data_IF_726682641410
#
_entry.id   IF_726682641410
#
_cell.length_a   1.000
_cell.length_b   1.000
_cell.length_c   1.000
_cell.angle_alpha   90.00
_cell.angle_beta   90.00
_cell.angle_gamma   90.00
#
_symmetry.space_group_name_H-M   'P 1'
#
loop_
_entity.id
_entity.type
_entity.pdbx_description
1 polymer ?
#
# COMPACT_ATOMS: atom_id res chain seq x y z
N UNK A 1 62.68 -16.39 20.29
CA UNK A 1 61.44 -17.38 20.48
C UNK A 1 60.35 -17.10 21.73
N UNK A 2 59.48 -16.18 21.40
CA UNK A 2 58.76 -17.34 20.61
C UNK A 2 57.39 -15.91 19.56
N UNK A 3 57.49 -15.67 18.52
CA UNK A 3 56.18 -15.46 18.00
C UNK A 3 54.93 -16.49 17.82
N UNK A 4 53.77 -16.34 18.01
CA UNK A 4 52.65 -16.58 16.98
C UNK A 4 51.30 -16.12 17.49
N UNK A 5 51.04 -15.29 16.41
CA UNK A 5 49.98 -14.62 16.32
C UNK A 5 49.75 -15.40 15.23
N UNK A 6 48.19 -16.49 14.87
CA UNK A 6 47.32 -16.92 14.40
C UNK A 6 46.38 -15.84 13.67
N UNK A 7 46.79 -15.82 12.45
CA UNK A 7 46.07 -14.70 10.92
C UNK A 7 44.82 -15.91 10.71
N UNK A 8 44.03 -16.51 11.14
CA UNK A 8 42.88 -17.26 10.46
C UNK A 8 41.57 -16.09 9.75
N UNK A 9 41.43 -16.67 8.34
CA UNK A 9 40.87 -15.92 7.58
C UNK A 9 39.02 -15.09 8.60
N UNK A 10 39.18 -13.95 8.32
CA UNK A 10 37.91 -13.75 8.24
C UNK A 10 36.82 -14.05 6.57
N UNK A 11 36.11 -14.94 6.71
CA UNK A 11 35.49 -15.13 5.48
C UNK A 11 34.40 -14.31 5.45
N UNK A 12 34.08 -13.29 4.81
CA UNK A 12 33.36 -12.64 4.41
C UNK A 12 32.31 -13.35 2.91
N UNK A 13 31.56 -14.18 3.88
CA UNK A 13 30.31 -14.73 2.87
C UNK A 13 30.13 -13.49 2.17
N UNK A 14 30.07 -12.52 1.52
CA UNK A 14 29.01 -12.04 0.40
C UNK A 14 27.80 -12.74 -0.19
N UNK A 15 26.79 -13.18 0.82
CA UNK A 15 25.52 -13.61 0.56
C UNK A 15 25.06 -12.23 -0.55
N UNK A 16 25.69 -12.58 -1.92
CA UNK A 16 24.92 -12.06 -2.82
C UNK A 16 23.50 -12.20 -3.30
N UNK A 17 22.58 -11.65 -2.28
CA UNK A 17 21.09 -11.86 -2.71
C UNK A 17 21.02 -11.60 -3.91
N UNK A 18 20.68 -12.23 -5.22
CA UNK A 18 19.86 -11.71 -6.32
C UNK A 18 18.45 -11.43 -5.94
N UNK A 19 18.67 -10.13 -5.90
CA UNK A 19 17.09 -9.05 -5.67
C UNK A 19 16.12 -9.99 -7.29
N UNK A 20 15.97 -10.65 -6.95
CA UNK A 20 15.22 -11.51 -8.13
C UNK A 20 13.82 -10.43 -8.42
N UNK A 21 13.88 -9.24 -9.28
CA UNK A 21 13.15 -8.52 -9.80
C UNK A 21 12.10 -9.79 -10.23
N UNK A 22 11.03 -10.13 -9.28
CA UNK A 22 9.70 -10.58 -10.14
C UNK A 22 9.07 -9.64 -10.87
N UNK A 23 9.28 -9.64 -12.25
CA UNK A 23 8.36 -9.02 -13.25
C UNK A 23 6.95 -9.75 -13.04
N UNK A 24 6.07 -8.90 -12.59
CA UNK A 24 4.71 -9.73 -12.38
C UNK A 24 4.44 -9.31 -13.68
N UNK A 25 3.66 -10.44 -14.44
CA UNK A 25 2.96 -9.90 -15.62
C UNK A 25 2.05 -8.74 -15.71
N UNK A 26 1.99 -8.03 -16.28
CA UNK A 26 0.97 -6.94 -16.38
C UNK A 26 -0.22 -7.35 -16.41
N UNK A 27 -1.32 -6.72 -15.49
CA UNK A 27 -2.67 -7.04 -14.90
C UNK A 27 -3.79 -6.45 -15.64
N UNK A 28 -4.08 -6.67 -16.84
CA UNK A 28 -5.57 -6.31 -17.41
C UNK A 28 -6.20 -5.85 -16.71
N UNK A 29 -6.77 -4.98 -16.33
CA UNK A 29 -8.12 -4.19 -16.00
C UNK A 29 -9.54 -4.09 -16.85
N UNK A 30 -10.55 -5.35 -16.32
CA UNK A 30 -11.88 -4.95 -17.20
C UNK A 30 -12.37 -3.89 -16.90
N UNK A 31 -13.17 -3.26 -18.26
CA UNK A 31 -14.25 -2.57 -18.09
C UNK A 31 -15.30 -2.69 -17.73
N UNK A 32 -16.20 -2.19 -16.48
CA UNK A 32 -17.17 -2.74 -16.14
C UNK A 32 -17.95 -0.80 -15.25
N UNK A 33 -18.84 -1.73 -14.59
CA UNK A 33 -19.93 -0.49 -14.39
C UNK A 33 -19.62 0.21 -13.09
N UNK A 34 -19.65 1.68 -12.80
CA UNK A 34 -19.11 2.14 -11.67
C UNK A 34 -20.00 1.69 -10.46
N UNK A 35 -19.08 1.31 -9.65
CA UNK A 35 -19.32 0.77 -8.24
C UNK A 35 -20.52 2.03 -7.48
N UNK A 36 -20.68 1.58 -6.77
CA UNK A 36 -21.17 2.86 -5.20
C UNK A 36 -19.92 2.91 -4.14
N UNK A 37 -19.45 3.88 -3.91
CA UNK A 37 -18.42 4.38 -2.90
C UNK A 37 -18.97 4.30 -1.39
N UNK A 38 -19.49 3.31 -1.23
CA UNK A 38 -19.96 3.07 0.09
C UNK A 38 -19.09 2.35 1.16
N UNK A 39 -18.48 1.66 0.80
CA UNK A 39 -17.76 0.50 1.88
C UNK A 39 -17.89 -0.77 1.51
N UNK A 40 -18.53 -0.94 1.36
CA UNK A 40 -19.41 -2.50 1.06
C UNK A 40 -19.03 -2.78 -0.47
N UNK A 41 -18.60 -4.21 -0.30
CA UNK A 41 -18.24 -5.25 -1.80
C UNK A 41 -19.22 -6.10 -1.75
N UNK A 42 -20.77 -5.84 -2.88
CA UNK A 42 -21.24 -6.13 -2.89
C UNK A 42 -21.28 -6.81 -4.58
N UNK A 43 -22.02 -8.26 -4.65
CA UNK A 43 -21.62 -9.28 -5.32
C UNK A 43 -22.05 -8.60 -6.67
N UNK A 44 -23.30 -8.16 -6.49
CA UNK A 44 -23.83 -7.98 -7.92
C UNK A 44 -23.29 -6.57 -9.04
N UNK A 45 -22.77 -5.88 -8.22
CA UNK A 45 -22.02 -4.31 -8.12
C UNK A 45 -20.61 -4.59 -8.62
N UNK A 46 -19.81 -5.78 -8.44
CA UNK A 46 -18.71 -6.42 -8.55
C UNK A 46 -18.36 -7.92 -9.46
N UNK A 47 -19.53 -8.06 -10.06
CA UNK A 47 -19.35 -9.25 -10.66
C UNK A 47 -18.79 -9.26 -12.11
N UNK A 48 -18.42 -8.08 -12.88
CA UNK A 48 -17.88 -7.42 -13.72
C UNK A 48 -15.90 -7.16 -13.47
N UNK A 49 -15.70 -7.37 -11.85
CA UNK A 49 -14.58 -7.24 -11.75
C UNK A 49 -13.53 -8.02 -11.80
N UNK A 50 -12.48 -8.04 -12.20
CA UNK A 50 -11.20 -8.85 -12.02
C UNK A 50 -10.92 -9.26 -10.77
N UNK A 51 -10.66 -10.40 -10.23
CA UNK A 51 -10.62 -11.02 -9.05
C UNK A 51 -9.11 -11.26 -8.58
N UNK A 52 -8.58 -10.58 -7.53
CA UNK A 52 -7.29 -11.57 -7.50
C UNK A 52 -7.02 -11.70 -6.03
N UNK A 53 -6.67 -13.17 -5.82
CA UNK A 53 -6.49 -13.54 -4.42
C UNK A 53 -4.79 -12.84 -4.36
N UNK A 54 -4.62 -12.22 -3.20
CA UNK A 54 -3.95 -11.91 -2.82
C UNK A 54 -3.14 -12.98 -1.59
N UNK A 55 -3.99 -12.86 -0.57
CA UNK A 55 -3.56 -14.23 0.09
C UNK A 55 -4.50 -15.13 0.29
N UNK A 56 -4.49 -16.19 1.50
CA UNK A 56 -5.68 -17.09 1.62
C UNK A 56 -6.84 -16.44 2.12
N UNK A 57 -6.25 -14.90 2.93
CA UNK A 57 -7.31 -14.37 3.71
C UNK A 57 -7.92 -12.98 2.92
N UNK A 58 -6.72 -12.62 2.00
CA UNK A 58 -7.29 -11.46 0.81
C UNK A 58 -7.45 -11.34 -0.41
N UNK A 59 -8.52 -10.65 -0.92
CA UNK A 59 -9.18 -10.87 -2.18
C UNK A 59 -9.23 -9.30 -2.64
N UNK A 60 -8.58 -8.86 -3.83
CA UNK A 60 -8.22 -7.98 -4.51
C UNK A 60 -9.42 -7.74 -5.54
N UNK A 61 -10.05 -6.67 -5.50
CA UNK A 61 -11.52 -6.53 -7.04
C UNK A 61 -11.16 -4.96 -7.64
N UNK A 62 -10.93 -5.13 -9.08
CA UNK A 62 -10.43 -4.53 -9.74
C UNK A 62 -11.35 -4.61 -10.66
N UNK A 63 -11.96 -3.28 -11.63
CA UNK A 63 -12.09 -2.64 -12.15
C UNK A 63 -11.87 -1.14 -13.33
N UNK A 64 -12.56 -1.23 -14.54
CA UNK A 64 -12.35 0.32 -14.54
C UNK A 64 -13.84 0.64 -15.48
N UNK A 65 -13.90 1.92 -15.46
CA UNK A 65 -14.72 2.93 -16.58
C UNK A 65 -13.50 3.86 -17.23
N UNK A 66 -13.62 4.35 -18.24
CA UNK A 66 -12.93 4.76 -19.44
C UNK A 66 -12.15 6.39 -18.12
N UNK A 67 -12.97 6.66 -17.02
CA UNK A 67 -12.58 7.88 -16.46
C UNK A 67 -12.17 7.24 -14.67
N UNK A 68 -11.72 6.06 -14.53
CA UNK A 68 -11.69 5.83 -13.30
C UNK A 68 -11.34 5.01 -13.49
N UNK A 69 -10.44 4.12 -12.13
CA UNK A 69 -9.95 2.63 -12.02
C UNK A 69 -10.56 2.70 -10.58
N UNK A 70 -11.45 2.04 -9.91
CA UNK A 70 -11.93 1.31 -9.17
C UNK A 70 -11.27 -0.13 -8.43
N UNK A 71 -10.82 0.22 -7.34
CA UNK A 71 -10.28 -0.96 -6.10
C UNK A 71 -11.28 -1.20 -4.83
N UNK A 72 -11.81 -2.65 -4.89
CA UNK A 72 -12.02 -3.20 -3.39
C UNK A 72 -11.16 -4.19 -2.76
N UNK A 73 -11.02 -3.96 -1.63
CA UNK A 73 -10.14 -4.74 -1.26
C UNK A 73 -10.66 -5.32 -0.04
N UNK A 74 -11.09 -6.93 0.13
CA UNK A 74 -11.46 -7.55 1.23
C UNK A 74 -10.75 -8.10 2.18
N UNK A 75 -10.30 -8.20 2.86
CA UNK A 75 -9.31 -9.22 4.22
C UNK A 75 -9.91 -9.25 5.74
N UNK A 76 -8.95 -9.98 6.40
CA UNK A 76 -9.67 -10.48 7.42
C UNK A 76 -9.05 -10.03 8.75
N UNK A 77 -7.93 -9.55 8.00
CA UNK A 77 -6.81 -8.41 9.02
C UNK A 77 -7.59 -7.11 9.55
N UNK A 78 -7.48 -6.70 10.59
CA UNK A 78 -7.47 -5.58 10.64
C UNK A 78 -6.36 -4.94 10.37
N UNK A 79 -7.09 -3.62 9.65
CA UNK A 79 -5.72 -2.83 8.80
C UNK A 79 -6.89 -1.77 8.11
N UNK A 80 -6.01 -0.83 7.31
CA UNK A 80 -6.21 0.19 5.94
C UNK A 80 -5.81 -0.08 5.17
N UNK A 81 -5.66 -0.66 4.39
CA UNK A 81 -4.98 -0.85 2.90
C UNK A 81 -4.02 0.37 2.69
N UNK A 82 -3.57 0.79 2.01
CA UNK A 82 -2.83 1.71 1.72
C UNK A 82 -2.38 1.60 0.13
N UNK A 83 -3.18 1.93 -1.09
CA UNK A 83 -2.57 1.28 -2.50
C UNK A 83 -1.52 2.40 -2.50
N UNK A 84 -0.10 1.38 -3.54
CA UNK A 84 0.54 2.43 -3.92
C UNK A 84 0.58 2.16 -5.51
N UNK A 85 0.08 3.49 -5.73
CA UNK A 85 0.54 3.68 -7.16
C UNK A 85 2.11 4.30 -7.52
N UNK A 86 2.38 3.24 -8.47
CA UNK A 86 3.97 4.01 -8.50
C UNK A 86 4.01 4.62 -10.57
N UNK A 87 4.76 5.72 -10.77
CA UNK A 87 4.29 6.43 -12.37
C UNK A 87 5.37 7.31 -12.07
N UNK A 88 6.26 6.39 -12.96
CA UNK A 88 7.93 6.82 -13.22
C UNK A 88 8.76 7.34 -11.81
N UNK A 89 9.23 8.19 -11.67
CA UNK A 89 9.95 8.75 -10.40
C UNK A 89 9.35 9.11 -9.52
N UNK A 90 7.74 8.93 -9.14
CA UNK A 90 6.86 9.08 -8.52
C UNK A 90 5.99 7.61 -7.63
N UNK A 91 5.74 8.15 -6.97
CA UNK A 91 4.80 7.20 -5.83
C UNK A 91 3.92 7.93 -5.11
N UNK A 92 2.51 7.22 -5.21
CA UNK A 92 1.19 8.17 -4.66
C UNK A 92 0.89 6.86 -3.64
N UNK A 93 0.72 7.19 -2.41
CA UNK A 93 0.36 6.62 -0.91
C UNK A 93 -1.17 6.83 -0.98
N UNK A 94 -2.28 6.06 -1.45
CA UNK A 94 -3.41 6.33 -1.29
C UNK A 94 -4.16 5.93 0.04
N UNK A 95 -4.62 6.87 0.94
CA UNK A 95 -5.30 6.77 2.27
C UNK A 95 -6.78 6.97 2.51
N UNK A 96 -7.64 5.91 2.92
CA UNK A 96 -9.06 6.06 2.86
C UNK A 96 -9.51 6.07 4.63
N UNK A 97 -8.91 6.60 5.56
CA UNK A 97 -8.83 6.33 6.72
C UNK A 97 -9.08 7.79 6.77
N UNK A 98 -8.78 7.60 8.56
CA UNK A 98 -8.31 9.39 9.45
C UNK A 98 -8.05 9.74 8.65
N UNK A 99 -6.78 9.68 7.66
CA UNK A 99 -6.02 10.54 6.60
C UNK A 99 -6.50 10.26 5.38
N UNK A 100 -6.94 11.10 5.16
CA UNK A 100 -7.75 11.07 3.53
C UNK A 100 -7.01 11.62 2.83
N UNK A 101 -6.86 11.03 1.41
CA UNK A 101 -5.80 12.00 -0.02
C UNK A 101 -4.87 10.85 0.08
N UNK A 102 -3.89 11.92 -0.54
CA UNK A 102 -2.77 11.28 -1.41
C UNK A 102 -1.10 11.69 -0.91
N UNK A 103 -0.28 10.69 -0.25
CA UNK A 103 0.82 11.48 -0.07
C UNK A 103 2.17 11.08 -1.52
N UNK A 104 2.50 11.99 -1.77
CA UNK A 104 3.36 11.97 -3.03
C UNK A 104 4.66 11.57 -2.65
N UNK A 105 5.83 11.04 -2.89
CA UNK A 105 6.51 10.61 -2.49
C UNK A 105 7.80 10.90 -4.04
N UNK A 106 9.11 11.37 -4.17
CA UNK A 106 9.50 11.87 -5.69
C UNK A 106 10.84 11.24 -5.00
N UNK A 107 11.42 10.15 -6.29
CA UNK A 107 13.10 10.28 -5.98
C UNK A 107 13.77 10.88 -6.22
N UNK A 108 14.80 11.18 -5.47
CA UNK A 108 16.32 12.10 -5.41
C UNK A 108 17.61 11.12 -5.28
N UNK A 109 18.04 11.18 -6.22
CA UNK A 109 19.40 10.29 -5.85
C UNK A 109 18.42 8.56 -5.85
N UNK A 110 19.01 8.05 -5.06
CA UNK A 110 18.63 6.72 -4.36
C UNK A 110 17.72 7.02 -3.03
N UNK A 111 17.34 8.20 -2.84
CA UNK A 111 16.68 8.70 -1.71
C UNK A 111 15.23 8.59 -2.00
N UNK A 112 13.82 8.38 -1.36
CA UNK A 112 12.50 9.28 -1.69
C UNK A 112 12.29 9.77 -0.44
N UNK A 113 12.19 11.28 -1.32
CA UNK A 113 11.64 12.40 -0.41
C UNK A 113 10.12 12.52 -0.82
N UNK A 114 8.91 12.63 0.61
CA UNK A 114 7.70 13.25 0.68
C UNK A 114 7.81 14.60 0.20
N UNK A 115 6.91 14.56 -0.89
CA UNK A 115 6.94 15.85 -1.63
C UNK A 115 5.51 17.02 -1.19
N UNK A 116 4.76 15.83 -0.90
CA UNK A 116 2.89 16.22 -0.45
C UNK A 116 2.84 14.65 1.29
N UNK A 117 2.61 15.37 1.71
CA UNK A 117 2.29 14.86 3.23
C UNK A 117 0.96 14.55 3.12
N UNK A 118 0.39 13.20 3.54
CA UNK A 118 -1.12 13.31 3.60
C UNK A 118 -2.15 14.39 4.07
N UNK A 119 -3.58 14.69 3.93
CA UNK A 119 -4.36 15.88 4.31
C UNK A 119 -4.74 14.62 5.64
N UNK A 120 -4.87 14.93 6.81
CA UNK A 120 -5.28 14.88 7.95
C UNK A 120 -6.62 15.58 7.85
N UNK A 121 -7.70 14.60 7.88
CA UNK A 121 -9.21 15.21 8.16
C UNK A 121 -10.10 14.44 8.49
N UNK A 122 -10.32 14.64 10.08
CA UNK A 122 -11.46 13.84 10.53
C UNK A 122 -12.75 13.75 9.19
N UNK A 123 -13.20 12.41 9.20
CA UNK A 123 -14.07 11.89 8.31
C UNK A 123 -15.88 12.50 8.47
N UNK A 124 -15.66 13.09 9.51
CA UNK A 124 -16.45 14.08 10.26
C UNK A 124 -16.50 15.31 11.35
N UNK A 125 -17.10 15.86 10.35
CA UNK A 125 -17.32 17.38 11.23
C UNK A 125 -18.21 17.60 12.11
N UNK A 126 -19.33 16.30 12.24
CA UNK A 126 -20.70 16.15 12.96
C UNK A 126 -19.57 15.78 14.75
N UNK A 127 -19.17 16.60 15.19
CA UNK A 127 -18.41 16.63 16.73
C UNK A 127 -19.59 16.15 17.65
N UNK A 128 -20.31 15.06 17.68
CA UNK A 128 -21.30 14.94 18.87
C UNK A 128 -20.02 14.04 19.79
N UNK A 129 -20.66 14.26 21.26
CA UNK A 129 -19.41 13.30 21.69
C UNK A 129 -19.63 12.28 22.16
N UNK A 130 -19.64 11.59 21.38
CA UNK A 130 -19.82 9.76 20.68
C UNK A 130 -18.99 9.46 19.57
N UNK A 131 -18.20 10.77 19.19
CA UNK A 131 -16.99 10.94 18.23
C UNK A 131 -16.10 11.12 18.25
N UNK A 132 -15.63 11.49 19.70
CA UNK A 132 -14.57 11.45 20.17
C UNK A 132 -13.56 10.30 20.10
N UNK A 133 -12.91 10.49 18.82
CA UNK A 133 -11.52 9.95 19.34
C UNK A 133 -11.70 8.61 19.78
N UNK A 134 -12.50 7.50 18.59
CA UNK A 134 -11.75 5.99 18.90
C UNK A 134 -10.25 5.94 18.25
N UNK A 135 -9.56 5.82 19.51
CA UNK A 135 -8.30 5.90 20.10
C UNK A 135 -7.22 5.03 19.03
N UNK A 136 -6.47 5.22 17.94
CA UNK A 136 -5.24 6.14 19.04
C UNK A 136 -4.01 4.90 18.92
N UNK A 137 -3.29 4.25 18.19
CA UNK A 137 -2.27 3.65 18.15
C UNK A 137 -1.83 3.03 16.88
N UNK A 138 -1.11 4.44 16.07
CA UNK A 138 -0.15 4.57 15.02
C UNK A 138 0.80 5.46 15.42
N UNK A 139 1.36 4.96 16.80
CA UNK A 139 2.67 5.77 17.43
C UNK A 139 3.91 5.77 16.73
N UNK A 140 4.60 7.11 16.37
CA UNK A 140 5.74 7.20 15.82
C UNK A 140 6.77 6.01 14.92
N UNK A 141 6.80 5.99 13.82
CA UNK A 141 8.54 6.07 13.61
C UNK A 141 8.96 7.10 12.43
N UNK A 142 9.88 7.48 13.74
CA UNK A 142 10.66 8.52 13.44
C UNK A 142 11.92 7.72 13.02
#
# INVERSE_FOLDING_TARGET
MIRRILISAVLCLVLAWPALGQTSDPVVVPIGSKPVLDGTIRTDEWADAMVIEWSEESTLFLKSTPEFLFLAFRGTTRGVPSPLIVRDSERYALHASAALGTAIYKQDGDTWQLRQPFERQCRDRSCSAAAACRHGHAGQES
#
